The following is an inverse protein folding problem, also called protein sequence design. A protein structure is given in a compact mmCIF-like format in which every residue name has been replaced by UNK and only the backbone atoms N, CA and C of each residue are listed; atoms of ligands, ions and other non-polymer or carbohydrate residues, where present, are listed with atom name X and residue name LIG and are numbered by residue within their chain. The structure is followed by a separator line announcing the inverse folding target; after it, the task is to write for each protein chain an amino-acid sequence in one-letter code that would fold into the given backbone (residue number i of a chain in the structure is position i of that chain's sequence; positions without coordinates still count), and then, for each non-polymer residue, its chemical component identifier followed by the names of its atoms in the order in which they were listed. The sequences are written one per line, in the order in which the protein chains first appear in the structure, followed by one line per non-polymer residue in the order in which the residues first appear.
data_IF_610383809545
#
_entry.id   IF_610383809545
#
_cell.length_a   1.000
_cell.length_b   1.000
_cell.length_c   1.000
_cell.angle_alpha   90.00
_cell.angle_beta   90.00
_cell.angle_gamma   90.00
#
_symmetry.space_group_name_H-M   'P 1'
#
loop_
_entity.id
_entity.type
_entity.pdbx_description
1 polymer ?
#
# COMPACT_ATOMS: atom_id res chain seq x y z
N UNK A 1 34.85 9.01 -12.68
CA UNK A 1 34.27 7.52 -12.48
C UNK A 1 33.39 7.37 -13.03
N UNK A 2 33.21 6.00 -13.88
CA UNK A 2 32.93 5.50 -14.82
C UNK A 2 30.98 5.88 -14.98
N UNK A 3 30.28 6.15 -15.90
CA UNK A 3 28.87 6.57 -15.82
C UNK A 3 27.62 4.98 -15.29
N UNK A 4 28.64 3.85 -15.50
CA UNK A 4 28.03 2.53 -14.98
C UNK A 4 28.42 2.21 -13.13
N UNK A 5 29.34 2.75 -12.74
CA UNK A 5 28.84 2.97 -11.35
C UNK A 5 28.05 3.88 -10.83
N UNK A 6 27.99 4.96 -11.31
CA UNK A 6 27.11 6.18 -11.13
C UNK A 6 25.52 5.59 -10.95
N UNK A 7 25.19 4.95 -12.26
CA UNK A 7 23.92 4.15 -12.61
C UNK A 7 23.91 2.88 -11.61
N UNK A 8 25.01 2.69 -11.79
CA UNK A 8 24.58 1.38 -10.53
C UNK A 8 24.16 1.67 -8.80
N UNK A 9 25.50 2.73 -8.16
CA UNK A 9 25.02 3.21 -7.10
C UNK A 9 23.61 3.86 -6.89
N UNK A 10 23.25 4.91 -8.23
CA UNK A 10 21.98 5.24 -7.69
C UNK A 10 20.62 4.46 -7.69
N UNK A 11 20.93 2.68 -8.65
CA UNK A 11 20.09 2.17 -8.43
C UNK A 11 20.33 1.71 -7.33
N UNK A 12 21.06 1.27 -6.17
CA UNK A 12 20.65 0.81 -4.91
C UNK A 12 20.99 1.43 -4.22
N UNK A 13 20.97 2.82 -4.11
CA UNK A 13 19.88 3.66 -3.32
C UNK A 13 19.01 3.93 -3.46
N UNK A 14 17.70 3.74 -4.66
CA UNK A 14 16.87 3.87 -4.32
C UNK A 14 15.91 2.56 -4.03
N UNK A 15 16.38 1.70 -4.68
CA UNK A 15 16.15 0.34 -3.89
C UNK A 15 16.55 -0.09 -2.68
N UNK A 16 17.31 0.94 -1.63
CA UNK A 16 17.43 0.84 -0.28
C UNK A 16 15.99 1.77 0.39
N UNK A 17 15.56 3.10 -0.59
CA UNK A 17 14.57 3.80 -0.23
C UNK A 17 13.85 3.35 -0.14
N UNK A 18 13.09 2.80 -1.51
CA UNK A 18 11.74 1.97 -1.15
C UNK A 18 11.62 0.71 -0.44
N UNK A 19 12.94 -0.23 -0.11
CA UNK A 19 12.16 -1.18 0.69
C UNK A 19 12.04 -0.14 2.09
N UNK A 20 12.89 0.51 2.58
CA UNK A 20 12.56 1.24 3.94
C UNK A 20 11.16 2.11 3.83
N UNK A 21 10.60 2.63 2.75
CA UNK A 21 9.18 3.00 2.69
C UNK A 21 8.21 1.70 2.92
N UNK A 22 8.21 0.61 2.13
CA UNK A 22 8.11 -0.17 2.09
C UNK A 22 7.77 -1.15 3.75
N UNK A 23 8.09 -0.80 4.59
CA UNK A 23 8.90 -1.66 5.93
C UNK A 23 7.59 -0.40 6.56
N UNK A 24 8.07 1.36 6.54
CA UNK A 24 7.68 1.80 7.12
C UNK A 24 5.79 1.38 7.08
N UNK A 25 5.81 1.80 5.61
CA UNK A 25 4.07 1.20 5.71
C UNK A 25 3.37 0.28 6.23
N UNK A 26 4.07 -0.94 5.86
CA UNK A 26 3.69 -1.77 6.92
C UNK A 26 3.86 -2.17 8.41
N UNK A 27 4.94 -1.15 8.97
CA UNK A 27 4.89 -0.91 10.37
C UNK A 27 3.72 -0.77 10.89
N UNK A 28 3.41 0.78 9.94
CA UNK A 28 2.05 1.57 10.50
C UNK A 28 0.52 1.24 10.77
N UNK A 29 1.14 0.32 9.39
CA UNK A 29 -0.72 -0.45 9.50
C UNK A 29 -0.54 -1.78 10.90
N UNK A 30 0.82 -2.16 11.15
CA UNK A 30 0.81 -3.05 11.94
C UNK A 30 1.19 -2.53 13.63
N UNK A 31 1.43 -1.45 13.63
CA UNK A 31 1.46 -0.75 14.95
C UNK A 31 0.03 -0.16 15.16
N UNK A 32 -1.31 0.11 13.99
CA UNK A 32 -2.09 0.75 14.11
C UNK A 32 -2.50 2.58 14.09
N UNK A 33 -1.04 2.84 13.29
CA UNK A 33 -1.38 4.34 12.97
C UNK A 33 -2.62 4.76 12.38
N UNK A 34 -3.22 5.64 12.78
CA UNK A 34 -4.92 5.98 12.90
C UNK A 34 -4.68 6.38 11.26
N UNK A 35 -3.59 7.06 10.19
CA UNK A 35 -3.94 7.69 9.37
C UNK A 35 -4.27 6.71 8.28
N UNK A 36 -3.11 5.75 8.06
CA UNK A 36 -2.18 4.66 7.49
C UNK A 36 -3.23 3.52 7.70
N UNK A 37 -3.93 3.27 8.53
CA UNK A 37 -5.10 2.01 9.03
C UNK A 37 -6.26 2.67 8.02
N UNK A 38 -7.05 4.28 8.25
CA UNK A 38 -8.06 4.49 7.81
C UNK A 38 -7.76 4.41 5.95
N UNK A 39 -6.87 5.22 5.79
CA UNK A 39 -6.28 4.97 4.36
C UNK A 39 -6.44 3.48 3.93
N UNK A 40 -5.80 2.53 4.35
CA UNK A 40 -6.16 0.96 3.90
C UNK A 40 -7.36 0.37 4.30
N UNK A 41 -8.00 0.55 5.07
CA UNK A 41 -9.17 0.32 5.39
C UNK A 41 -10.34 1.19 3.74
N UNK A 42 -10.60 2.07 3.45
CA UNK A 42 -10.65 3.08 2.65
C UNK A 42 -10.26 2.74 1.45
N UNK A 43 -9.39 1.76 1.25
CA UNK A 43 -8.65 0.69 0.13
C UNK A 43 -9.46 -0.23 -0.10
N UNK A 44 -9.46 -1.09 0.88
CA UNK A 44 -10.29 -2.36 1.01
C UNK A 44 -11.39 -2.36 0.60
N UNK A 45 -12.40 -1.35 0.83
CA UNK A 45 -13.52 -1.13 0.68
C UNK A 45 -13.81 -1.00 -0.56
N UNK A 46 -13.24 0.08 -1.54
CA UNK A 46 -12.87 -0.03 -3.00
C UNK A 46 -12.53 -1.11 -3.53
N UNK A 47 -12.12 -2.23 -2.91
CA UNK A 47 -11.60 -3.14 -3.98
C UNK A 47 -12.15 -4.53 -3.52
N UNK A 48 -12.87 -4.67 -2.91
CA UNK A 48 -14.24 -5.70 -2.27
C UNK A 48 -14.60 -5.94 -3.44
N UNK A 49 -15.00 -7.23 -3.62
CA UNK A 49 -15.92 -7.86 -5.09
C UNK A 49 -17.77 -7.72 -4.32
N UNK A 50 -18.33 -7.41 -4.94
CA UNK A 50 -19.60 -7.40 -4.51
C UNK A 50 -20.41 -8.96 -4.62
N UNK A 51 -19.96 -9.91 -5.09
CA UNK A 51 -20.09 -10.91 -5.16
C UNK A 51 -19.69 -11.64 -3.14
N UNK A 52 -18.51 -11.20 -2.92
CA UNK A 52 -18.16 -11.46 -1.83
C UNK A 52 -19.35 -10.97 -0.52
N UNK A 53 -19.86 -9.36 -0.91
CA UNK A 53 -20.43 -8.62 0.54
C UNK A 53 -21.59 -9.27 -0.33
N UNK A 54 -21.96 -9.76 -1.31
CA UNK A 54 -23.66 -10.57 -1.51
C UNK A 54 -23.45 -11.87 -0.65
N UNK A 55 -22.45 -12.67 -0.51
CA UNK A 55 -21.83 -13.76 0.32
C UNK A 55 -22.58 -13.34 1.43
N UNK A 56 -21.77 -12.65 2.11
CA UNK A 56 -21.76 -11.85 3.80
C UNK A 56 -23.12 -11.47 3.98
N UNK A 57 -23.74 -10.64 3.47
CA UNK A 57 -25.08 -10.28 3.17
C UNK A 57 -26.18 -11.43 3.19
N UNK A 58 -26.05 -12.49 2.73
CA UNK A 58 -26.85 -13.79 2.28
C UNK A 58 -26.92 -14.50 3.37
N UNK A 59 -25.64 -14.58 4.02
CA UNK A 59 -25.11 -15.52 5.62
C UNK A 59 -26.26 -15.23 6.18
N UNK A 60 -26.22 -13.64 6.77
CA UNK A 60 -26.37 -13.28 7.62
C UNK A 60 -28.23 -13.18 7.58
N UNK A 61 -28.54 -12.85 6.32
CA UNK A 61 -30.07 -13.12 5.94
C UNK A 61 -30.52 -14.01 6.43
N UNK A 62 -29.91 -15.63 6.08
CA UNK A 62 -30.33 -16.81 6.44
C UNK A 62 -29.84 -17.36 7.35
N UNK A 63 -29.33 -17.18 8.64
CA UNK A 63 -28.53 -17.49 9.74
C UNK A 63 -27.67 -18.19 9.10
N UNK A 64 -26.77 -19.01 8.22
CA UNK A 64 -26.25 -19.85 7.37
C UNK A 64 -24.37 -19.53 8.08
N UNK A 65 -24.08 -19.83 9.13
CA UNK A 65 -22.74 -20.13 9.95
C UNK A 65 -21.91 -20.62 9.06
N UNK A 66 -22.22 -21.81 8.37
CA UNK A 66 -21.25 -22.23 7.41
C UNK A 66 -20.92 -21.30 6.66
N UNK A 67 -21.63 -20.77 5.90
CA UNK A 67 -21.52 -19.50 4.97
C UNK A 67 -20.76 -18.48 5.06
N UNK A 68 -21.16 -17.92 6.41
CA UNK A 68 -20.99 -16.72 6.90
C UNK A 68 -18.80 -17.25 7.55
N UNK A 69 -18.69 -18.42 7.90
CA UNK A 69 -17.47 -18.87 8.67
C UNK A 69 -16.76 -18.83 6.81
N UNK A 70 -17.07 -19.14 6.00
CA UNK A 70 -16.21 -19.09 4.43
C UNK A 70 -16.04 -17.81 3.85
N UNK A 71 -17.37 -17.33 4.50
CA UNK A 71 -17.10 -15.70 3.52
C UNK A 71 -15.83 -15.16 3.73
N UNK A 72 -15.72 -15.39 5.59
CA UNK A 72 -14.92 -14.45 6.60
C UNK A 72 -13.71 -14.82 6.44
N UNK A 73 -13.50 -16.03 5.76
CA UNK A 73 -12.02 -17.10 5.67
C UNK A 73 -11.52 -15.93 4.53
N UNK A 74 -12.44 -15.79 3.31
CA UNK A 74 -12.23 -15.72 2.52
C UNK A 74 -11.90 -13.80 2.17
N UNK A 75 -12.51 -12.98 3.53
CA UNK A 75 -12.21 -11.57 3.37
C UNK A 75 -11.06 -11.43 3.83
N UNK A 76 -10.32 -12.11 5.13
CA UNK A 76 -9.35 -12.50 5.41
C UNK A 76 -8.04 -12.78 4.57
N UNK A 77 -8.18 -13.56 3.45
CA UNK A 77 -7.55 -13.68 2.68
C UNK A 77 -7.26 -12.23 1.55
N UNK A 78 -8.23 -12.06 1.49
CA UNK A 78 -8.59 -10.79 0.62
C UNK A 78 -7.68 -9.36 1.16
N UNK A 79 -7.94 -8.96 2.82
CA UNK A 79 -7.53 -8.11 3.28
C UNK A 79 -5.68 -8.37 3.04
N UNK A 80 -4.73 -9.52 3.14
CA UNK A 80 -3.74 -9.76 3.22
C UNK A 80 -3.32 -9.26 1.68
N UNK A 81 -4.01 -9.78 0.68
CA UNK A 81 -3.68 -9.45 -0.61
C UNK A 81 -3.56 -7.93 -0.91
N UNK A 82 -4.84 -7.14 -0.48
CA UNK A 82 -4.60 -6.03 -0.43
C UNK A 82 -4.03 -5.21 0.28
N UNK A 83 -3.30 -5.86 1.80
CA UNK A 83 -2.16 -5.09 2.12
C UNK A 83 -1.12 -4.69 1.36
N UNK A 84 -0.49 -5.95 0.69
CA UNK A 84 0.31 -5.76 -0.10
C UNK A 84 0.01 -4.75 -0.85
N UNK A 85 -0.60 -4.93 -1.90
CA UNK A 85 -1.22 -4.28 -2.96
C UNK A 85 -1.14 -2.77 -2.78
N UNK A 86 -1.59 -2.44 -1.19
CA UNK A 86 -1.96 -0.93 -0.96
C UNK A 86 -0.47 -0.79 -0.31
N UNK A 87 0.43 -1.28 0.04
CA UNK A 87 1.89 -1.03 0.57
C UNK A 87 2.17 -0.52 -0.73
N UNK A 88 2.41 -1.29 -2.14
CA UNK A 88 2.96 -0.95 -3.41
C UNK A 88 2.52 0.45 -3.94
N UNK A 89 1.24 0.39 -4.04
CA UNK A 89 0.34 1.81 -4.18
C UNK A 89 0.91 3.34 -3.36
N UNK A 90 0.95 2.82 -2.13
CA UNK A 90 1.45 4.33 -1.79
C UNK A 90 2.81 4.61 -1.76
N UNK A 91 3.92 3.33 -1.15
CA UNK A 91 5.55 3.59 -1.63
C UNK A 91 5.40 4.43 -2.78
N UNK A 92 4.67 4.03 -4.46
CA UNK A 92 4.42 4.40 -5.95
C UNK A 92 4.25 5.84 -5.27
N UNK A 93 3.54 6.59 -4.63
CA UNK A 93 3.34 7.74 -4.26
C UNK A 93 4.13 8.55 -3.55
N UNK A 94 4.74 7.59 -2.55
CA UNK A 94 5.49 8.75 -1.30
C UNK A 94 6.90 8.90 -2.41
N UNK A 95 7.20 7.79 -3.64
CA UNK A 95 8.54 7.96 -4.18
C UNK A 95 8.78 9.36 -5.08
N UNK A 96 7.14 9.15 -5.78
CA UNK A 96 6.66 10.54 -6.95
C UNK A 96 6.82 11.59 -6.15
N UNK A 97 6.02 12.21 -4.57
CA UNK A 97 6.20 13.22 -4.10
C UNK A 97 7.71 13.66 -3.64
N UNK A 98 9.01 12.46 -3.52
CA UNK A 98 10.29 12.80 -2.78
C UNK A 98 10.89 13.41 -4.35
N UNK A 99 10.48 12.84 -5.43
CA UNK A 99 11.20 13.27 -6.66
C UNK A 99 10.67 14.60 -7.10
N UNK A 100 9.21 15.25 -6.74
CA UNK A 100 8.83 16.56 -6.90
C UNK A 100 9.46 17.10 -6.02
N UNK A 101 9.65 17.12 -4.77
CA UNK A 101 10.22 17.97 -3.55
C UNK A 101 11.46 18.00 -3.99
N UNK A 102 12.28 17.30 -4.98
CA UNK A 102 14.01 17.09 -5.02
C UNK A 102 14.23 17.94 -6.33
N UNK A 103 13.08 17.86 -7.34
CA UNK A 103 12.93 18.55 -8.44
C UNK A 103 12.71 19.89 -8.22
N UNK A 104 12.20 20.44 -7.33
CA UNK A 104 11.64 22.18 -7.06
C UNK A 104 12.37 22.56 -6.04
N UNK A 105 13.28 22.01 -4.74
CA UNK A 105 14.59 22.31 -4.44
C UNK A 105 15.92 22.37 -5.19
N UNK A 106 16.06 21.72 -6.74
CA UNK A 106 17.11 21.90 -7.08
C UNK A 106 16.95 22.88 -7.90
N UNK A 107 15.30 23.36 -8.30
CA UNK A 107 15.35 24.59 -9.44
C UNK A 107 15.23 25.66 -8.42
N UNK A 108 15.11 26.20 -7.20
CA UNK A 108 15.13 27.25 -6.33
C UNK A 108 16.71 27.48 -6.07
N UNK A 109 17.52 26.17 -6.01
CA UNK A 109 18.50 26.82 -5.65
C UNK A 109 19.83 27.26 -6.80
N UNK A 110 19.17 26.81 -8.14
CA UNK A 110 20.10 27.01 -9.68
C UNK A 110 19.50 28.25 -10.32
N UNK A 111 18.23 28.15 -10.29
CA UNK A 111 17.77 29.85 -11.02
C UNK A 111 16.98 30.58 -10.28
N UNK A 112 18.04 31.24 -8.75
CA UNK A 112 18.56 32.20 -8.28
C UNK A 112 19.23 32.84 -8.36
#
# INVERSE_FOLDING_TARGET
MSADLEHRLNQIDRENDLESLQERIASDISEGDPKTCNAFADFCANELNGSLIYAFCLARIQADDGLLKQTLDELDTCIETYREKFIDAETGLALAAYKEDAEARWEAIHFE
#
